data_IF_784901639239
#
_entry.id   IF_784901639239
#
_cell.length_a   1.000
_cell.length_b   1.000
_cell.length_c   1.000
_cell.angle_alpha   90.00
_cell.angle_beta   90.00
_cell.angle_gamma   90.00
#
_symmetry.space_group_name_H-M   'P 1'
#
loop_
_entity.id
_entity.type
_entity.pdbx_description
1 polymer ?
#
# COMPACT_ATOMS: atom_id res chain seq x y z
N UNK A 1 5.39 -7.14 18.76
CA UNK A 1 4.31 -5.65 18.58
C UNK A 1 5.12 -5.20 17.35
N UNK A 2 3.63 -4.83 16.69
CA UNK A 2 4.28 -4.51 15.38
C UNK A 2 3.78 -3.04 15.11
N UNK A 3 4.79 -1.69 14.44
CA UNK A 3 4.33 -0.73 14.27
C UNK A 3 4.59 -0.13 12.86
N UNK A 4 3.41 0.22 12.48
CA UNK A 4 3.64 0.81 10.80
C UNK A 4 3.32 2.77 11.29
N UNK A 5 4.90 3.53 10.36
CA UNK A 5 4.34 4.93 10.38
C UNK A 5 4.64 5.46 8.62
N UNK A 6 3.24 6.24 8.31
CA UNK A 6 3.63 6.92 7.16
C UNK A 6 4.00 5.57 5.98
N UNK A 7 3.06 4.42 6.36
CA UNK A 7 3.52 3.70 5.17
C UNK A 7 3.39 3.80 3.60
N UNK A 8 3.75 4.35 2.52
CA UNK A 8 3.57 4.94 1.09
C UNK A 8 4.03 3.62 0.48
N UNK A 9 3.37 3.80 -0.24
CA UNK A 9 3.48 3.13 -2.12
C UNK A 9 2.49 2.96 -3.19
N UNK A 10 3.87 4.02 -3.85
CA UNK A 10 3.18 4.70 -5.34
C UNK A 10 3.55 3.74 -6.37
N UNK A 11 2.79 2.94 -7.51
CA UNK A 11 3.36 2.09 -8.51
C UNK A 11 3.32 3.05 -9.50
N UNK A 12 4.55 3.43 -10.18
CA UNK A 12 4.12 4.19 -11.75
C UNK A 12 3.58 3.04 -12.73
N UNK A 13 3.08 4.43 -13.56
CA UNK A 13 2.37 3.66 -14.96
C UNK A 13 3.35 4.44 -16.07
N UNK A 14 3.84 3.29 -16.29
CA UNK A 14 4.17 3.45 -18.22
C UNK A 14 3.47 3.62 -19.25
N UNK A 15 3.75 4.23 -20.27
CA UNK A 15 2.74 4.37 -21.32
C UNK A 15 3.51 4.58 -22.34
N UNK A 16 3.43 4.18 -24.02
CA UNK A 16 4.04 4.70 -25.29
C UNK A 16 5.12 3.83 -25.86
N UNK A 17 5.61 3.44 -26.86
CA UNK A 17 6.37 2.51 -27.43
C UNK A 17 7.81 2.70 -26.87
N UNK A 18 8.11 3.84 -26.06
CA UNK A 18 9.38 4.03 -25.48
C UNK A 18 9.07 3.91 -23.84
N UNK A 19 7.65 3.15 -23.33
CA UNK A 19 7.69 2.63 -21.97
C UNK A 19 8.33 3.89 -20.74
N UNK A 20 7.64 5.25 -21.53
CA UNK A 20 8.27 6.28 -20.47
C UNK A 20 7.18 6.46 -19.05
N UNK A 21 7.38 6.72 -18.36
CA UNK A 21 6.55 7.05 -17.01
C UNK A 21 5.65 8.26 -17.20
N UNK A 22 4.04 7.94 -17.14
CA UNK A 22 3.35 9.10 -16.97
C UNK A 22 2.34 9.67 -16.30
N UNK A 23 2.60 8.60 -14.84
CA UNK A 23 1.93 8.77 -13.78
C UNK A 23 2.23 7.71 -13.19
N UNK A 24 2.01 7.69 -11.73
CA UNK A 24 1.55 7.09 -10.50
C UNK A 24 0.60 6.88 -9.85
N UNK A 25 -0.02 5.22 -9.45
CA UNK A 25 -1.06 4.98 -8.88
C UNK A 25 -0.70 5.39 -7.11
N UNK A 26 -1.16 6.00 -6.52
CA UNK A 26 -1.00 6.17 -4.97
C UNK A 26 -1.74 4.70 -4.13
N UNK A 27 -1.35 3.91 -4.09
CA UNK A 27 -1.89 2.62 -3.69
C UNK A 27 -1.85 2.66 -2.61
N UNK A 28 -1.01 2.96 -1.26
CA UNK A 28 -0.79 3.17 0.05
C UNK A 28 -0.40 4.58 -0.23
N UNK A 29 -1.29 5.34 0.90
CA UNK A 29 -0.75 6.68 1.30
C UNK A 29 -1.15 6.92 2.70
N UNK A 30 0.21 7.39 3.37
CA UNK A 30 0.27 7.59 4.66
C UNK A 30 -0.37 6.70 5.66
N UNK A 31 -0.18 5.22 5.78
CA UNK A 31 -0.79 4.36 6.46
C UNK A 31 -0.14 4.36 7.83
N UNK A 32 -0.46 4.51 8.72
CA UNK A 32 -0.14 4.68 10.22
C UNK A 32 -0.92 3.58 10.99
N UNK A 33 -0.95 2.56 11.60
CA UNK A 33 -1.29 1.65 12.63
C UNK A 33 -0.39 0.79 13.92
N UNK A 34 -0.97 0.23 15.12
CA UNK A 34 0.04 -0.78 15.71
C UNK A 34 -0.41 -1.79 15.91
N UNK A 35 -0.13 -3.09 15.88
CA UNK A 35 -0.59 -4.85 16.56
C UNK A 35 -0.21 -4.57 17.65
N UNK A 36 -0.84 -5.14 18.37
CA UNK A 36 -0.40 -5.71 19.96
C UNK A 36 0.37 -6.71 19.66
N UNK A 37 1.29 -7.07 20.67
CA UNK A 37 1.40 -8.63 20.66
C UNK A 37 0.65 -10.15 20.59
N UNK A 38 0.70 -10.98 19.84
CA UNK A 38 -0.33 -11.83 19.97
C UNK A 38 -1.80 -11.32 19.01
N UNK A 39 -2.10 -9.89 19.14
CA UNK A 39 -3.05 -9.50 18.58
C UNK A 39 -3.44 -9.97 16.35
N UNK A 40 -4.69 -9.93 16.58
CA UNK A 40 -4.88 -10.11 14.76
C UNK A 40 -5.41 -8.43 14.08
N UNK A 41 -4.94 -8.66 13.11
CA UNK A 41 -5.46 -7.29 12.56
C UNK A 41 -5.81 -7.75 11.07
N UNK A 42 -7.53 -7.18 11.02
CA UNK A 42 -8.11 -7.63 9.75
C UNK A 42 -7.76 -5.97 8.55
N UNK A 43 -7.61 -6.25 7.40
CA UNK A 43 -7.69 -4.87 6.58
C UNK A 43 -8.81 -5.09 5.61
N UNK A 44 -10.27 -4.80 5.29
CA UNK A 44 -11.03 -4.64 4.87
C UNK A 44 -11.16 -3.43 3.89
N UNK A 45 -12.26 -3.52 2.87
CA UNK A 45 -12.45 -2.56 2.04
C UNK A 45 -12.65 -3.04 0.07
N UNK A 46 -13.44 -2.34 -0.63
CA UNK A 46 -13.61 -2.11 -1.75
C UNK A 46 -11.94 -2.87 -2.72
N UNK A 47 -12.37 -3.92 -3.82
CA UNK A 47 -11.20 -4.03 -4.97
C UNK A 47 -10.63 -2.99 -4.99
N UNK A 48 -9.37 -3.20 -5.29
CA UNK A 48 -8.47 -2.14 -5.34
C UNK A 48 -7.68 -1.15 -4.72
N UNK A 49 -8.68 -1.39 -3.42
CA UNK A 49 -8.21 0.12 -2.24
C UNK A 49 -6.93 0.08 -1.61
N UNK A 50 -5.86 -0.72 -2.26
CA UNK A 50 -4.44 -1.40 -1.45
C UNK A 50 -4.96 -2.00 -0.25
N UNK A 51 -5.39 -3.10 -0.23
CA UNK A 51 -5.50 -4.16 1.07
C UNK A 51 -4.28 -5.22 0.60
N UNK A 52 -4.28 -5.75 -0.30
CA UNK A 52 -3.19 -6.62 -0.35
C UNK A 52 -1.68 -5.82 -0.39
N UNK A 53 -1.77 -4.63 -1.12
CA UNK A 53 -0.70 -4.15 -1.04
C UNK A 53 0.47 -3.76 0.41
N UNK A 54 -0.65 -3.12 1.32
CA UNK A 54 -0.45 -3.08 2.95
C UNK A 54 0.24 -4.84 3.34
N UNK A 55 -0.74 -5.48 3.12
CA UNK A 55 -0.50 -6.75 3.88
C UNK A 55 0.85 -7.43 3.03
N UNK A 56 1.51 -6.62 2.35
CA UNK A 56 3.18 -6.99 1.55
C UNK A 56 3.78 -6.55 1.85
N UNK A 57 3.60 -5.06 2.54
CA UNK A 57 4.43 -4.30 2.80
C UNK A 57 5.06 -4.34 4.77
N UNK A 58 4.00 -5.41 4.84
CA UNK A 58 4.34 -5.17 6.49
C UNK A 58 4.96 -6.73 6.73
#
# INVERSE_FOLDING_TARGET
>A
MLEVSGLRKHFPIYAGVLSREVGSVHAVNDISFTIAQKGVFGLVGESGCGKSTTGKLI
#
